data_IF_166532035879
#
_entry.id   IF_166532035879
#
_cell.length_a   1.000
_cell.length_b   1.000
_cell.length_c   1.000
_cell.angle_alpha   90.00
_cell.angle_beta   90.00
_cell.angle_gamma   90.00
#
_symmetry.space_group_name_H-M   'P 1'
#
loop_
_entity.id
_entity.type
_entity.pdbx_description
1 polymer ?
#
# COMPACT_ATOMS: atom_id res chain seq x y z
N UNK A 1 -3.45 -10.38 5.99
CA UNK A 1 -2.06 -9.61 5.20
C UNK A 1 -3.25 -9.10 3.66
N UNK A 2 -3.00 -8.02 3.47
CA UNK A 2 -4.28 -7.44 2.36
C UNK A 2 -3.37 -7.67 1.15
N UNK A 3 -4.13 -7.87 0.14
CA UNK A 3 -3.82 -8.18 -1.48
C UNK A 3 -4.22 -7.11 -1.71
N UNK A 4 -2.84 -6.71 -2.19
CA UNK A 4 -2.97 -5.57 -3.93
C UNK A 4 -3.40 -5.42 -4.84
N UNK A 5 -4.32 -5.60 -5.62
CA UNK A 5 -4.23 -5.97 -6.99
C UNK A 5 -3.97 -5.06 -7.99
N UNK A 6 -2.39 -4.58 -7.64
CA UNK A 6 -2.06 -4.16 -8.66
C UNK A 6 -0.99 -4.93 -9.83
N UNK A 7 -1.02 -4.58 -11.19
CA UNK A 7 -0.25 -5.75 -12.10
C UNK A 7 0.88 -4.57 -12.66
N UNK A 8 2.07 -4.80 -11.87
CA UNK A 8 3.78 -3.83 -12.27
C UNK A 8 4.65 -4.97 -13.24
N UNK A 9 4.48 -6.09 -13.47
CA UNK A 9 5.35 -7.08 -13.84
C UNK A 9 5.61 -6.66 -15.36
N UNK A 10 5.00 -5.66 -16.09
CA UNK A 10 5.14 -5.70 -17.77
C UNK A 10 5.84 -4.93 -18.76
N UNK A 11 7.24 -4.90 -17.63
CA UNK A 11 8.21 -4.11 -17.61
C UNK A 11 7.39 -2.38 -17.91
N UNK A 12 6.92 -1.89 -17.85
CA UNK A 12 6.72 -0.37 -18.09
C UNK A 12 6.82 0.66 -16.20
N UNK A 13 6.92 1.68 -16.40
CA UNK A 13 6.56 2.42 -15.41
C UNK A 13 5.51 2.53 -15.16
N UNK A 14 4.89 2.48 -13.90
CA UNK A 14 3.71 2.60 -13.69
C UNK A 14 4.23 3.68 -12.30
N UNK A 15 2.58 4.29 -12.24
CA UNK A 15 2.69 5.09 -10.84
C UNK A 15 1.59 4.49 -9.71
N UNK A 16 2.23 4.29 -8.43
CA UNK A 16 1.60 3.81 -7.46
C UNK A 16 1.53 4.48 -6.23
N UNK A 17 0.11 4.32 -5.72
CA UNK A 17 -0.31 5.41 -4.50
C UNK A 17 -0.74 4.16 -3.31
N UNK A 18 -0.46 3.99 -2.20
CA UNK A 18 -1.73 3.38 -1.05
C UNK A 18 -1.81 4.29 0.33
N UNK A 19 -2.58 4.16 0.34
CA UNK A 19 -3.34 4.99 1.66
C UNK A 19 -3.49 4.26 2.96
N UNK A 20 -3.57 4.66 3.89
CA UNK A 20 -3.93 3.60 5.30
C UNK A 20 -4.46 4.43 6.40
N UNK A 21 -5.08 4.10 6.70
CA UNK A 21 -5.87 5.50 7.75
C UNK A 21 -5.63 4.42 9.69
N UNK A 22 -4.95 4.67 11.09
CA UNK A 22 -4.65 4.06 11.86
C UNK A 22 -6.04 3.78 12.35
N UNK A 23 -7.14 4.80 12.39
CA UNK A 23 -8.65 4.08 13.06
C UNK A 23 -9.65 3.21 12.99
N UNK A 24 -9.37 3.27 11.63
CA UNK A 24 -10.33 2.03 11.31
C UNK A 24 -9.43 1.03 10.11
N UNK A 25 -8.22 0.99 9.98
CA UNK A 25 -7.67 0.17 8.74
C UNK A 25 -8.08 0.30 7.92
N UNK A 26 -9.22 1.34 7.18
CA UNK A 26 -8.85 1.88 5.90
C UNK A 26 -7.83 1.66 4.82
N UNK A 27 -7.69 0.97 3.79
CA UNK A 27 -6.82 1.26 3.08
C UNK A 27 -7.64 1.18 1.38
N UNK A 28 -6.53 2.36 0.97
CA UNK A 28 -7.03 2.20 -0.73
C UNK A 28 -5.55 1.93 -1.63
N UNK A 29 -5.37 0.89 -2.89
CA UNK A 29 -4.72 1.37 -3.72
C UNK A 29 -4.56 1.64 -5.35
N UNK A 30 -4.23 2.23 -5.58
CA UNK A 30 -3.77 2.92 -7.14
C UNK A 30 -2.78 2.95 -7.89
N UNK A 31 -2.84 2.48 -8.82
CA UNK A 31 -2.42 2.34 -10.51
C UNK A 31 -2.34 3.42 -11.30
N UNK A 32 -1.62 4.30 -11.61
CA UNK A 32 -1.52 4.82 -12.99
C UNK A 32 -3.02 5.62 -12.95
N UNK A 33 -3.38 6.50 -11.47
CA UNK A 33 -4.35 7.76 -10.72
C UNK A 33 -5.47 6.90 -10.39
N UNK A 34 -5.70 5.55 -11.06
CA UNK A 34 -7.13 4.31 -10.83
C UNK A 34 -7.33 3.56 -9.39
N UNK A 35 -8.12 3.33 -8.81
CA UNK A 35 -8.04 2.83 -7.33
C UNK A 35 -8.84 1.63 -8.19
N UNK A 36 -7.90 0.58 -7.90
CA UNK A 36 -7.59 -0.43 -8.18
C UNK A 36 -8.01 -1.28 -7.20
N UNK A 37 -7.65 -0.89 -5.68
CA UNK A 37 -8.32 -1.82 -4.47
C UNK A 37 -8.93 -1.11 -3.14
N UNK A 38 -9.50 -1.62 -2.36
CA UNK A 38 -9.75 -0.68 -1.24
C UNK A 38 -10.10 -1.84 -0.29
N UNK A 39 -10.21 -1.47 1.51
CA UNK A 39 -10.72 -2.55 1.89
C UNK A 39 -10.66 -1.79 3.54
N UNK A 40 -10.90 -3.00 4.73
CA UNK A 40 -10.80 -2.08 6.20
C UNK A 40 -10.36 -3.11 6.66
N UNK A 41 -10.16 -2.88 8.27
CA UNK A 41 -9.65 -3.93 9.26
C UNK A 41 -8.07 -4.25 9.10
N UNK A 42 -7.57 -3.71 8.60
CA UNK A 42 -5.98 -3.64 8.12
C UNK A 42 -5.10 -2.76 9.49
N UNK A 43 -4.98 -3.86 10.49
CA UNK A 43 -4.06 -3.40 11.62
C UNK A 43 -4.83 -1.71 12.31
N UNK A 44 -6.40 -1.91 12.74
CA UNK A 44 -6.90 -1.18 13.32
C UNK A 44 -6.14 -0.50 14.73
N UNK A 45 -6.65 0.43 15.27
CA UNK A 45 -5.61 0.95 16.39
C UNK A 45 -3.80 0.92 16.54
N UNK A 46 -3.40 0.39 15.40
CA UNK A 46 -1.84 -0.13 15.51
C UNK A 46 -1.33 0.59 14.76
N UNK A 47 -0.50 2.46 15.53
CA UNK A 47 0.14 3.32 14.67
C UNK A 47 1.51 3.10 14.56
N UNK A 48 2.12 3.59 13.85
CA UNK A 48 3.26 3.01 12.51
C UNK A 48 4.31 3.99 14.03
N UNK A 49 4.95 2.97 14.52
CA UNK A 49 5.84 3.88 15.62
C UNK A 49 7.22 4.55 14.86
N UNK A 50 7.20 5.50 15.64
CA UNK A 50 8.60 6.46 14.98
C UNK A 50 10.42 5.60 15.11
N UNK A 51 11.12 6.11 14.50
CA UNK A 51 12.40 5.89 14.35
C UNK A 51 12.56 4.64 13.29
N UNK A 52 12.04 3.91 12.64
CA UNK A 52 12.26 3.34 11.68
C UNK A 52 12.73 3.65 10.65
N UNK A 53 13.28 3.32 9.55
CA UNK A 53 14.33 3.36 8.23
C UNK A 53 13.58 2.90 7.32
N UNK A 54 12.94 3.71 6.01
CA UNK A 54 12.42 3.38 4.45
C UNK A 54 13.77 2.68 3.56
N UNK A 55 13.16 1.68 3.24
CA UNK A 55 14.63 0.69 2.05
C UNK A 55 13.47 0.46 1.12
N UNK A 56 14.92 0.90 -0.22
CA UNK A 56 13.87 0.54 -1.51
C UNK A 56 15.35 -0.24 -2.37
N UNK A 57 14.54 -1.09 -2.87
CA UNK A 57 15.43 -1.91 -3.79
C UNK A 57 16.61 -2.94 -3.41
N UNK A 58 15.84 -3.31 -2.26
CA UNK A 58 16.51 -4.47 -1.87
C UNK A 58 15.85 -6.10 -2.70
N UNK A 59 16.05 -7.18 -2.31
CA UNK A 59 16.14 -8.46 -2.99
C UNK A 59 14.47 -8.32 -3.76
N UNK A 60 14.83 -8.64 -4.99
CA UNK A 60 13.91 -9.16 -6.01
C UNK A 60 13.22 -10.21 -6.49
#
# INVERSE_FOLDING_TARGET
VAQLPLSLSDGRWHHVCITWTTRDGLWEAYQDGQRLGSGENLAPWHPIKPGGVLILGQEQ
#
